data_IF_240887475053
#
_entry.id   IF_240887475053
#
_cell.length_a   1.000
_cell.length_b   1.000
_cell.length_c   1.000
_cell.angle_alpha   90.00
_cell.angle_beta   90.00
_cell.angle_gamma   90.00
#
_symmetry.space_group_name_H-M   'P 1'
#
loop_
_entity.id
_entity.type
_entity.pdbx_description
1 polymer ?
#
# COMPACT_ATOMS: atom_id res chain seq x y z
N UNK A 1 29.86 -56.86 -21.38
CA UNK A 1 29.95 -57.62 -22.30
C UNK A 1 30.46 -57.31 -24.10
N UNK A 2 31.86 -57.81 -24.06
CA UNK A 2 31.83 -57.84 -25.46
C UNK A 2 32.26 -57.02 -26.16
N UNK A 3 33.52 -56.24 -26.18
CA UNK A 3 35.00 -57.01 -27.46
C UNK A 3 34.82 -55.74 -28.58
N UNK A 4 35.52 -55.69 -29.37
CA UNK A 4 37.22 -56.42 -29.68
C UNK A 4 37.50 -54.53 -30.48
N UNK A 5 38.68 -54.02 -29.76
CA UNK A 5 40.25 -54.31 -30.17
C UNK A 5 40.79 -54.59 -31.84
N UNK A 6 42.04 -53.98 -31.88
CA UNK A 6 43.48 -54.23 -32.04
C UNK A 6 43.03 -53.93 -34.12
N UNK A 7 44.58 -53.41 -33.87
CA UNK A 7 45.91 -53.47 -34.17
C UNK A 7 46.33 -53.09 -35.61
N UNK A 8 47.01 -52.97 -36.43
CA UNK A 8 48.76 -53.18 -36.67
C UNK A 8 49.07 -52.79 -37.73
N UNK A 9 50.18 -51.48 -37.53
CA UNK A 9 51.37 -51.74 -37.45
C UNK A 9 52.23 -51.89 -38.45
N UNK A 10 52.74 -51.44 -39.23
CA UNK A 10 54.10 -51.56 -39.88
C UNK A 10 54.58 -52.15 -41.16
N UNK A 11 55.28 -51.10 -41.97
CA UNK A 11 56.31 -51.55 -42.64
C UNK A 11 57.39 -50.63 -43.15
N UNK A 12 58.02 -50.56 -42.85
CA UNK A 12 59.36 -49.65 -43.35
C UNK A 12 59.83 -50.47 -45.11
N UNK A 13 60.52 -49.95 -45.50
CA UNK A 13 61.92 -49.89 -46.30
C UNK A 13 61.61 -48.99 -47.40
N UNK A 14 63.20 -48.32 -47.72
CA UNK A 14 64.01 -47.73 -47.54
C UNK A 14 64.36 -48.31 -49.10
N UNK A 15 64.76 -47.08 -50.37
CA UNK A 15 66.10 -47.19 -51.13
C UNK A 15 66.02 -45.68 -51.80
N UNK A 16 67.82 -45.29 -51.80
CA UNK A 16 68.05 -44.48 -51.65
C UNK A 16 68.52 -44.06 -52.87
N UNK A 17 69.26 -42.60 -52.72
CA UNK A 17 69.96 -41.68 -54.14
C UNK A 17 69.81 -41.34 -55.38
N UNK A 18 69.65 -40.13 -55.58
CA UNK A 18 70.17 -39.57 -56.62
C UNK A 18 70.49 -38.03 -56.45
N UNK A 19 71.43 -37.42 -56.18
CA UNK A 19 71.50 -35.75 -56.31
C UNK A 19 71.54 -35.39 -57.59
N UNK A 20 70.81 -33.93 -57.49
CA UNK A 20 71.69 -32.80 -58.44
C UNK A 20 71.03 -31.53 -57.76
N UNK A 21 71.20 -30.86 -57.75
CA UNK A 21 71.15 -29.28 -56.91
C UNK A 21 70.10 -28.29 -58.17
N UNK A 22 68.92 -27.82 -57.31
CA UNK A 22 68.68 -26.61 -57.60
C UNK A 22 68.49 -25.61 -56.22
N UNK A 23 67.85 -24.42 -56.90
CA UNK A 23 68.20 -23.19 -55.81
C UNK A 23 67.78 -23.29 -54.65
N UNK A 24 68.16 -22.89 -53.14
CA UNK A 24 67.75 -22.45 -52.31
C UNK A 24 66.26 -21.71 -52.48
N UNK A 25 65.29 -22.33 -52.18
CA UNK A 25 64.34 -21.33 -52.18
C UNK A 25 64.15 -20.81 -50.40
N UNK A 26 64.07 -19.15 -50.50
CA UNK A 26 63.89 -19.00 -49.11
C UNK A 26 62.69 -19.49 -48.11
N UNK A 27 62.83 -19.48 -47.34
CA UNK A 27 61.71 -19.71 -46.15
C UNK A 27 60.71 -18.79 -45.97
N UNK A 28 59.36 -18.48 -46.23
CA UNK A 28 58.59 -17.76 -46.24
C UNK A 28 58.09 -17.33 -44.32
N UNK A 29 58.81 -16.10 -44.21
CA UNK A 29 58.69 -15.53 -43.04
C UNK A 29 57.49 -15.86 -42.19
N UNK A 30 56.92 -16.15 -41.33
CA UNK A 30 55.59 -16.38 -40.66
C UNK A 30 54.73 -15.06 -40.51
N UNK A 31 54.08 -15.20 -41.27
CA UNK A 31 52.79 -13.40 -41.43
C UNK A 31 53.03 -13.08 -39.77
N UNK A 32 52.79 -11.66 -39.60
CA UNK A 32 52.51 -11.38 -38.28
C UNK A 32 51.22 -12.01 -38.23
N UNK A 33 50.66 -12.33 -36.58
CA UNK A 33 49.79 -12.70 -35.97
C UNK A 33 48.88 -11.37 -36.14
N UNK A 34 47.86 -11.73 -36.27
CA UNK A 34 46.57 -10.19 -36.11
C UNK A 34 46.62 -9.95 -34.96
N UNK A 35 46.52 -8.31 -34.92
CA UNK A 35 46.37 -7.92 -33.45
C UNK A 35 45.47 -8.70 -32.80
N UNK A 36 45.85 -9.04 -31.42
CA UNK A 36 44.23 -9.30 -30.29
C UNK A 36 43.57 -8.62 -30.38
N UNK A 37 42.29 -8.51 -31.16
CA UNK A 37 41.38 -7.32 -30.43
C UNK A 37 40.81 -7.54 -28.86
N UNK A 38 41.42 -6.32 -28.49
CA UNK A 38 41.00 -6.19 -26.90
C UNK A 38 39.77 -6.05 -26.99
N UNK A 39 39.05 -7.21 -26.29
CA UNK A 39 37.57 -7.38 -25.72
C UNK A 39 37.22 -5.89 -25.20
N UNK A 40 36.08 -5.07 -25.39
CA UNK A 40 35.60 -3.92 -25.09
C UNK A 40 35.83 -3.74 -23.58
N UNK A 41 36.12 -3.39 -22.48
CA UNK A 41 36.13 -3.30 -21.05
C UNK A 41 34.71 -3.02 -20.73
N UNK A 42 33.87 -4.03 -19.71
CA UNK A 42 32.44 -3.51 -19.77
C UNK A 42 32.13 -2.16 -19.25
N UNK A 43 31.56 -1.23 -19.72
CA UNK A 43 30.69 -0.39 -19.50
C UNK A 43 30.46 -0.33 -17.90
N UNK A 44 30.87 0.65 -17.25
CA UNK A 44 30.65 0.84 -15.80
C UNK A 44 29.33 0.87 -15.88
N UNK A 45 28.33 -0.03 -14.86
CA UNK A 45 27.67 0.11 -14.65
C UNK A 45 26.70 1.70 -13.87
N UNK A 46 25.78 1.90 -14.39
CA UNK A 46 25.19 3.54 -14.42
C UNK A 46 24.79 3.54 -12.37
N UNK A 47 25.19 4.50 -12.11
CA UNK A 47 25.28 5.33 -10.74
C UNK A 47 23.62 4.39 -10.27
N UNK A 48 23.25 4.43 -8.97
CA UNK A 48 22.28 3.67 -8.63
C UNK A 48 21.38 4.94 -8.76
N UNK A 49 20.03 5.50 -9.05
CA UNK A 49 19.49 6.09 -8.63
C UNK A 49 18.66 6.74 -7.30
N UNK A 50 18.18 8.10 -7.19
CA UNK A 50 17.78 8.65 -5.83
C UNK A 50 16.73 7.41 -5.11
N UNK A 51 15.82 7.06 -6.14
CA UNK A 51 14.76 5.91 -5.85
C UNK A 51 15.64 4.29 -5.38
N UNK A 52 16.79 4.13 -6.16
CA UNK A 52 16.88 2.24 -5.45
C UNK A 52 17.85 3.03 -4.12
N UNK A 53 18.53 4.00 -4.12
CA UNK A 53 19.31 4.35 -2.82
C UNK A 53 18.15 4.33 -1.58
N UNK A 54 17.18 5.33 -1.83
CA UNK A 54 15.87 5.19 -0.33
C UNK A 54 15.33 3.77 -0.51
N UNK A 55 15.28 3.06 -1.46
CA UNK A 55 14.45 1.54 -0.84
C UNK A 55 15.97 0.67 -0.12
N UNK A 56 17.25 0.75 -1.09
CA UNK A 56 18.32 0.06 -0.28
C UNK A 56 17.80 0.70 1.10
N UNK A 57 18.18 1.74 1.99
CA UNK A 57 17.93 2.48 3.42
C UNK A 57 17.21 1.90 3.49
N UNK A 58 16.13 1.90 3.12
CA UNK A 58 14.68 1.47 3.65
C UNK A 58 14.73 0.05 3.80
N UNK A 59 14.74 -0.72 3.15
CA UNK A 59 15.23 -2.50 3.53
C UNK A 59 16.05 -2.51 4.68
N UNK A 60 17.34 -1.67 4.39
CA UNK A 60 18.42 -1.74 5.75
C UNK A 60 18.06 -1.57 6.95
N UNK A 61 16.65 -0.48 7.20
CA UNK A 61 16.38 0.58 8.36
C UNK A 61 15.26 -0.55 8.95
N UNK A 62 14.50 -1.50 7.92
CA UNK A 62 13.40 -2.92 7.88
C UNK A 62 14.44 -3.50 8.49
N UNK A 63 15.54 -4.34 7.99
CA UNK A 63 15.98 -5.19 8.63
C UNK A 63 16.68 -5.35 9.91
N UNK A 64 16.59 -3.99 10.31
CA UNK A 64 17.57 -3.63 11.75
C UNK A 64 16.20 -3.68 13.22
N UNK A 65 15.04 -3.75 12.71
CA UNK A 65 13.68 -3.92 13.32
C UNK A 65 13.27 -4.92 14.16
N UNK A 66 13.17 -4.89 15.23
CA UNK A 66 12.65 -6.48 16.36
C UNK A 66 11.05 -6.48 14.94
N UNK A 67 10.85 -7.45 15.88
CA UNK A 67 9.26 -8.52 15.42
C UNK A 67 8.27 -7.39 16.13
N UNK A 68 8.16 -6.80 17.41
CA UNK A 68 7.50 -5.86 18.03
C UNK A 68 7.50 -4.68 17.19
N UNK A 69 8.53 -4.15 16.94
CA UNK A 69 8.46 -2.61 16.30
C UNK A 69 7.30 -3.22 14.89
N UNK A 70 8.05 -4.15 13.90
CA UNK A 70 7.22 -4.26 12.86
C UNK A 70 6.27 -4.66 12.62
N UNK A 71 5.75 -5.36 13.78
CA UNK A 71 4.03 -5.76 14.18
C UNK A 71 3.27 -4.44 14.29
N UNK A 72 3.71 -3.60 15.60
CA UNK A 72 3.29 -2.37 15.81
C UNK A 72 3.00 -1.48 14.81
N UNK A 73 4.29 -1.47 14.06
CA UNK A 73 3.24 -0.39 12.81
C UNK A 73 2.99 -1.17 11.87
N UNK A 74 2.40 -2.05 11.95
CA UNK A 74 0.85 -2.52 11.17
C UNK A 74 -0.26 -2.56 11.40
N UNK A 75 -0.57 -1.22 12.81
CA UNK A 75 -1.63 -0.96 13.27
C UNK A 75 -1.64 0.70 13.06
N UNK A 76 -2.53 0.98 12.66
CA UNK A 76 -3.14 2.05 12.59
C UNK A 76 -4.61 2.17 13.31
N UNK A 77 -4.34 2.54 14.87
CA UNK A 77 -5.32 2.69 15.65
C UNK A 77 -6.41 3.49 16.17
N UNK A 78 -7.82 3.56 16.33
CA UNK A 78 -8.24 4.92 16.78
C UNK A 78 -7.51 4.90 17.75
N UNK A 79 -7.44 6.54 17.83
CA UNK A 79 -6.95 7.42 18.96
C UNK A 79 -7.49 6.77 20.32
N UNK A 80 -6.59 5.89 21.58
CA UNK A 80 -7.51 6.10 23.03
C UNK A 80 -7.71 6.99 23.95
N UNK A 81 -8.73 6.83 24.14
CA UNK A 81 -9.14 8.16 25.53
C UNK A 81 -8.14 8.37 26.36
N UNK A 82 -7.64 6.95 26.95
CA UNK A 82 -6.00 6.62 28.21
C UNK A 82 -4.95 6.30 27.26
N UNK A 83 -3.66 7.09 28.09
CA UNK A 83 -2.65 6.38 27.62
C UNK A 83 -2.05 6.48 25.88
N UNK A 84 -2.98 7.14 25.42
CA UNK A 84 -2.81 7.48 23.55
C UNK A 84 -1.29 7.84 23.73
N UNK A 85 -0.15 8.31 24.45
CA UNK A 85 1.04 9.10 24.30
C UNK A 85 1.94 7.63 24.80
N UNK A 86 1.72 6.94 25.82
CA UNK A 86 2.62 5.75 26.53
C UNK A 86 2.35 4.54 24.96
N UNK A 87 1.12 3.88 24.88
CA UNK A 87 0.61 3.52 23.97
C UNK A 87 1.35 3.47 22.53
N UNK A 88 2.04 4.80 22.35
CA UNK A 88 2.65 4.60 21.54
C UNK A 88 3.71 3.79 21.39
N UNK A 89 4.90 4.66 22.39
CA UNK A 89 5.72 3.36 23.02
C UNK A 89 5.67 1.92 22.91
N UNK A 90 4.42 1.65 23.91
CA UNK A 90 4.83 0.56 24.23
C UNK A 90 4.41 -0.70 23.15
N UNK A 91 3.64 0.02 22.35
CA UNK A 91 3.20 -1.03 20.99
C UNK A 91 3.66 -0.84 20.01
N UNK A 92 4.69 0.13 19.58
CA UNK A 92 5.04 0.71 18.76
C UNK A 92 4.56 1.05 17.23
N UNK A 93 3.49 1.53 17.63
CA UNK A 93 2.12 1.74 16.80
C UNK A 93 2.66 2.66 15.54
N UNK A 94 2.25 2.11 14.21
CA UNK A 94 2.33 2.93 13.26
C UNK A 94 1.33 4.17 12.75
N UNK A 95 0.48 4.30 13.53
CA UNK A 95 -0.48 5.25 13.38
C UNK A 95 -1.71 5.77 14.59
N UNK A 96 -2.22 6.95 14.09
CA UNK A 96 -3.49 7.07 14.99
C UNK A 96 -4.76 7.81 14.20
N UNK A 97 -5.73 7.31 13.82
CA UNK A 97 -7.00 8.01 13.33
C UNK A 97 -7.59 8.43 14.59
N UNK A 98 -7.70 9.99 14.50
CA UNK A 98 -8.82 10.69 15.17
C UNK A 98 -10.14 10.70 14.57
N UNK A 99 -10.91 10.96 16.15
CA UNK A 99 -12.81 10.75 15.24
C UNK A 99 -12.86 12.26 16.11
N UNK A 100 -14.14 12.38 15.85
CA UNK A 100 -14.65 13.61 16.43
C UNK A 100 -14.93 14.28 17.63
N UNK A 101 -14.48 13.05 18.79
CA UNK A 101 -14.05 13.30 20.07
C UNK A 101 -12.78 13.86 20.39
N UNK A 102 -12.26 13.08 19.35
CA UNK A 102 -10.52 13.94 20.00
C UNK A 102 -10.26 14.94 19.52
N UNK A 103 -10.94 15.74 18.70
CA UNK A 103 -11.01 17.38 17.44
C UNK A 103 -12.09 18.28 18.63
N UNK A 104 -13.42 17.55 19.12
CA UNK A 104 -14.45 18.28 19.46
C UNK A 104 -13.95 19.16 20.47
N UNK A 105 -14.70 20.79 20.45
CA UNK A 105 -14.14 21.75 21.53
C UNK A 105 -12.32 21.91 21.44
N UNK A 106 -11.55 21.43 20.42
CA UNK A 106 -10.07 21.79 20.89
C UNK A 106 -9.92 23.13 19.96
N UNK A 107 -8.86 24.14 20.45
CA UNK A 107 -8.88 24.72 19.18
C UNK A 107 -7.56 24.04 18.58
N UNK A 108 -6.98 25.15 17.39
CA UNK A 108 -6.00 24.28 16.53
C UNK A 108 -4.52 23.77 17.02
N UNK A 109 -4.54 24.99 18.06
CA UNK A 109 -3.18 25.31 19.15
C UNK A 109 -3.21 24.07 19.88
N UNK A 110 -4.26 23.70 20.37
CA UNK A 110 -4.27 22.05 21.18
C UNK A 110 -4.21 20.96 20.81
N UNK A 111 -5.21 20.87 19.56
CA UNK A 111 -5.04 19.88 18.58
C UNK A 111 -3.36 19.52 17.76
N UNK A 112 -3.00 20.49 17.81
CA UNK A 112 -0.81 20.31 16.99
C UNK A 112 -0.62 20.25 18.45
N UNK A 113 -0.65 20.47 19.49
CA UNK A 113 0.11 20.38 20.71
C UNK A 113 -0.23 18.34 21.34
N UNK A 114 -1.47 18.49 20.76
CA UNK A 114 -1.78 16.83 21.30
C UNK A 114 -1.31 15.70 20.40
N UNK A 115 -1.24 16.41 19.29
CA UNK A 115 -0.85 15.65 17.51
C UNK A 115 1.32 15.67 17.74
N UNK A 116 1.54 16.43 18.52
CA UNK A 116 3.00 16.60 18.49
C UNK A 116 3.51 15.43 19.87
N UNK A 117 2.80 15.75 20.66
CA UNK A 117 2.99 14.68 21.68
C UNK A 117 3.30 13.29 21.34
N UNK A 118 1.44 12.94 20.41
CA UNK A 118 2.23 11.49 20.30
C UNK A 118 3.67 11.67 18.94
N UNK A 119 3.53 12.36 17.91
CA UNK A 119 4.97 12.55 17.56
C UNK A 119 5.69 12.27 18.01
N UNK A 120 5.94 13.23 19.09
CA UNK A 120 7.36 13.00 20.12
C UNK A 120 7.99 12.02 20.72
N UNK A 121 6.85 10.86 21.02
CA UNK A 121 6.81 10.07 21.98
C UNK A 121 7.08 8.79 20.83
N UNK A 122 6.90 8.64 19.66
CA UNK A 122 7.07 7.83 18.83
C UNK A 122 8.61 7.69 17.95
N UNK A 123 9.16 6.32 18.24
CA UNK A 123 10.26 5.83 17.06
C UNK A 123 10.44 5.96 15.76
N UNK A 124 9.26 5.88 15.22
CA UNK A 124 9.24 5.85 13.79
C UNK A 124 7.68 6.70 13.75
N UNK A 125 7.67 7.91 12.97
CA UNK A 125 6.62 8.96 13.09
C UNK A 125 5.78 8.44 12.55
N UNK A 126 4.62 8.62 13.16
CA UNK A 126 2.98 7.69 12.91
C UNK A 126 2.39 8.75 11.97
N UNK A 127 1.60 7.76 11.38
CA UNK A 127 0.50 7.95 10.63
C UNK A 127 -0.58 8.70 11.31
N UNK A 128 -0.82 10.00 10.84
CA UNK A 128 -1.75 10.81 12.10
C UNK A 128 -3.47 10.83 11.19
N UNK A 129 -4.36 9.96 11.14
CA UNK A 129 -5.22 9.82 9.82
C UNK A 129 -7.03 10.63 10.61
N UNK A 130 -7.16 10.84 9.86
CA UNK A 130 -8.96 11.52 10.10
C UNK A 130 -10.11 10.96 8.41
N UNK A 131 -11.21 11.04 9.09
CA UNK A 131 -12.27 11.35 8.02
C UNK A 131 -12.69 12.38 7.50
N UNK A 132 -12.42 13.10 6.67
CA UNK A 132 -12.78 14.76 6.75
C UNK A 132 -12.83 14.27 5.43
N UNK A 133 -13.77 13.28 4.76
CA UNK A 133 -14.50 13.32 3.08
C UNK A 133 -15.58 14.65 3.07
N UNK A 134 -16.39 15.09 3.73
CA UNK A 134 -17.21 16.27 3.80
C UNK A 134 -18.51 15.77 3.62
N UNK A 135 -19.17 17.05 3.75
CA UNK A 135 -20.81 16.24 3.97
C UNK A 135 -21.30 15.65 5.54
N UNK A 136 -21.66 14.65 5.49
CA UNK A 136 -22.38 13.69 6.51
C UNK A 136 -20.77 13.12 7.03
N UNK A 137 -19.70 13.29 6.97
CA UNK A 137 -18.69 12.72 7.32
C UNK A 137 -17.32 13.48 7.47
N UNK A 138 -17.42 14.11 8.85
CA UNK A 138 -16.71 15.33 9.20
C UNK A 138 -16.33 15.40 10.47
N UNK A 139 -14.70 15.15 10.75
CA UNK A 139 -14.27 15.40 12.31
C UNK A 139 -13.36 16.92 12.51
N UNK A 140 -13.15 17.51 11.71
CA UNK A 140 -12.18 18.51 12.09
C UNK A 140 -12.74 19.81 11.53
N UNK A 141 -13.55 19.64 10.49
CA UNK A 141 -14.75 20.75 10.21
C UNK A 141 -16.14 21.08 10.87
N UNK A 142 -16.19 19.84 11.59
CA UNK A 142 -17.11 20.10 12.27
C UNK A 142 -16.99 20.94 13.90
N UNK A 143 -16.00 20.90 14.02
CA UNK A 143 -15.26 22.13 15.00
C UNK A 143 -15.25 23.76 15.14
N UNK A 144 -15.88 24.50 14.93
CA UNK A 144 -16.14 26.01 14.73
C UNK A 144 -14.90 26.45 15.08
N UNK A 145 -14.33 26.17 15.99
CA UNK A 145 -12.73 26.80 16.25
C UNK A 145 -11.79 25.85 15.38
N UNK A 146 -11.72 25.51 15.12
CA UNK A 146 -11.30 24.93 13.87
C UNK A 146 -11.69 25.41 12.53
N UNK A 147 -12.62 24.97 11.64
CA UNK A 147 -13.02 25.86 10.69
C UNK A 147 -14.56 26.16 10.55
N UNK A 148 -14.65 27.55 10.32
CA UNK A 148 -16.27 28.62 10.35
C UNK A 148 -17.32 27.64 10.02
N UNK A 149 -17.09 26.66 8.99
CA UNK A 149 -18.72 25.56 8.85
C UNK A 149 -17.86 24.64 7.87
N UNK A 150 -18.56 23.19 8.07
CA UNK A 150 -18.31 22.04 7.48
C UNK A 150 -17.89 22.10 6.15
N UNK A 151 -17.08 21.52 6.07
CA UNK A 151 -16.64 20.93 4.39
C UNK A 151 -18.08 20.28 3.75
N UNK A 152 -18.53 21.09 2.21
CA UNK A 152 -19.54 19.67 2.00
C UNK A 152 -18.89 18.78 1.30
N UNK A 153 -20.52 17.89 0.58
CA UNK A 153 -20.13 16.68 0.21
C UNK A 153 -19.96 16.75 -1.19
N UNK A 154 -19.43 15.84 -1.72
CA UNK A 154 -18.55 15.93 -3.71
C UNK A 154 -19.84 15.98 -4.21
N UNK A 155 -21.10 15.79 -4.17
CA UNK A 155 -22.53 15.78 -4.64
C UNK A 155 -22.31 17.55 -4.91
N UNK A 156 -22.36 17.57 -3.53
CA UNK A 156 -23.09 19.02 -3.49
C UNK A 156 -21.70 20.38 -4.22
N UNK A 157 -20.38 20.03 -4.09
CA UNK A 157 -19.38 20.86 -4.61
C UNK A 157 -19.69 20.63 -6.23
N UNK A 158 -19.89 19.79 -6.59
CA UNK A 158 -19.99 19.57 -8.34
C UNK A 158 -21.70 20.17 -8.63
N UNK A 159 -22.10 20.09 -8.10
CA UNK A 159 -23.50 20.86 -8.06
C UNK A 159 -23.29 22.08 -8.34
N UNK A 160 -22.40 22.80 -7.92
CA UNK A 160 -22.13 24.17 -7.50
C UNK A 160 -20.89 24.88 -8.20
N UNK A 161 -20.08 24.44 -8.74
CA UNK A 161 -19.02 24.47 -9.24
C UNK A 161 -18.68 23.64 -10.19
N UNK A 162 -18.77 22.24 -10.24
CA UNK A 162 -18.40 21.52 -11.20
C UNK A 162 -16.52 20.75 -10.48
N UNK A 163 -15.87 20.29 -11.27
CA UNK A 163 -14.52 19.51 -10.75
C UNK A 163 -13.57 21.02 -10.18
N UNK A 164 -13.51 22.05 -10.42
CA UNK A 164 -13.04 23.39 -10.13
C UNK A 164 -13.51 23.10 -8.71
N UNK A 165 -14.83 22.90 -8.38
CA UNK A 165 -15.17 23.40 -7.09
C UNK A 165 -14.94 22.08 -6.15
N UNK A 166 -14.40 20.69 -6.69
CA UNK A 166 -14.10 19.71 -5.75
C UNK A 166 -12.92 20.10 -5.55
N UNK A 167 -11.89 19.86 -6.77
CA UNK A 167 -10.33 20.30 -6.50
C UNK A 167 -9.89 21.35 -5.51
N UNK A 168 -10.68 22.19 -5.59
CA UNK A 168 -10.47 23.71 -4.59
C UNK A 168 -10.35 23.70 -3.09
N UNK A 169 -11.99 22.65 -3.27
CA UNK A 169 -12.05 21.96 -1.82
C UNK A 169 -11.19 20.74 -1.15
N UNK A 170 -10.62 20.08 -1.96
CA UNK A 170 -9.69 18.91 -1.37
C UNK A 170 -8.02 19.56 -1.22
N UNK A 171 -7.61 21.08 -1.68
CA UNK A 171 -6.58 21.80 -1.53
C UNK A 171 -7.10 22.75 -0.44
N UNK A 172 -8.37 23.00 -0.05
CA UNK A 172 -8.59 23.71 1.04
C UNK A 172 -8.28 22.68 2.39
N UNK A 173 -8.71 21.73 2.07
CA UNK A 173 -9.18 20.32 3.34
C UNK A 173 -7.61 19.98 3.36
N UNK A 174 -6.66 19.57 2.15
CA UNK A 174 -5.32 19.37 2.58
C UNK A 174 -4.29 20.27 3.55
N UNK A 175 -5.09 21.54 3.28
CA UNK A 175 -4.22 22.10 4.04
C UNK A 175 -4.15 22.77 5.24
N UNK A 176 -5.76 22.91 5.73
CA UNK A 176 -6.10 22.61 6.96
C UNK A 176 -5.46 21.68 7.77
N UNK A 177 -5.58 19.68 7.25
CA UNK A 177 -5.30 18.95 7.90
C UNK A 177 -3.94 19.06 8.14
N UNK A 178 -2.91 19.46 7.34
CA UNK A 178 -1.56 19.49 7.56
C UNK A 178 -0.80 20.26 8.29
N UNK A 179 -1.34 21.65 8.49
CA UNK A 179 -1.42 22.73 9.20
C UNK A 179 -1.85 22.08 11.04
N UNK A 180 -2.80 21.39 10.44
CA UNK A 180 -3.39 20.89 12.20
C UNK A 180 -2.05 19.57 12.48
N UNK A 181 -1.30 18.82 11.94
CA UNK A 181 -0.73 17.74 11.81
C UNK A 181 -0.92 16.48 11.66
N UNK A 182 -2.30 16.45 10.45
CA UNK A 182 -2.23 15.09 10.05
C UNK A 182 -1.97 14.71 8.77
N UNK A 183 -1.70 14.12 8.47
CA UNK A 183 -0.83 13.84 7.00
C UNK A 183 -1.56 12.64 6.33
N UNK A 184 -2.89 11.81 7.14
CA UNK A 184 -3.51 11.05 5.98
C UNK A 184 -5.11 11.73 6.18
N UNK A 185 -5.50 11.47 5.15
CA UNK A 185 -7.09 11.90 5.26
C UNK A 185 -7.79 10.64 4.42
N UNK A 186 -8.77 9.93 5.25
CA UNK A 186 -9.33 8.57 5.18
C UNK A 186 -10.32 9.13 3.77
N UNK A 187 -10.15 9.47 2.76
CA UNK A 187 -10.91 9.93 1.47
C UNK A 187 -9.88 9.44 0.45
N UNK A 188 -10.54 9.75 -1.19
CA UNK A 188 -12.04 10.42 -1.33
C UNK A 188 -12.58 8.45 -1.40
N UNK A 189 -14.20 8.88 -0.87
CA UNK A 189 -14.99 7.89 -0.94
C UNK A 189 -15.59 7.46 -2.52
N UNK A 190 -14.51 5.93 -3.03
CA UNK A 190 -14.68 5.83 -4.60
C UNK A 190 -15.60 4.69 -4.47
N UNK A 191 -16.63 4.66 -3.70
CA UNK A 191 -17.78 3.90 -3.88
C UNK A 191 -18.73 4.38 -5.26
N UNK A 192 -19.50 3.86 -5.76
CA UNK A 192 -20.20 4.15 -7.07
C UNK A 192 -21.49 3.81 -6.25
N UNK A 193 -22.55 5.15 -6.25
CA UNK A 193 -23.97 4.82 -6.34
C UNK A 193 -24.44 6.03 -6.89
N UNK A 194 -25.78 5.60 -7.51
CA UNK A 194 -26.37 6.51 -8.31
C UNK A 194 -28.16 6.61 -7.78
N UNK A 195 -28.10 6.24 -6.79
CA UNK A 195 -29.58 5.63 -6.17
C UNK A 195 -29.22 5.92 -4.86
N UNK A 196 -30.13 7.56 -4.61
CA UNK A 196 -30.20 7.70 -3.33
C UNK A 196 -31.00 7.01 -2.24
N UNK A 197 -31.45 5.78 -2.68
CA UNK A 197 -31.93 4.98 -1.74
C UNK A 197 -30.52 3.73 -0.83
N UNK A 198 -29.50 3.99 -1.67
CA UNK A 198 -28.44 3.05 -0.87
C UNK A 198 -27.46 4.06 -0.29
N UNK A 199 -26.83 2.96 1.07
CA UNK A 199 -26.50 3.14 2.31
C UNK A 199 -25.41 4.44 1.74
N UNK A 200 -24.57 4.35 0.83
CA UNK A 200 -23.03 4.94 0.62
C UNK A 200 -23.27 6.44 -0.04
N UNK A 201 -25.05 6.46 -0.50
CA UNK A 201 -25.34 7.25 -1.51
C UNK A 201 -24.80 8.77 -0.87
N UNK A 202 -24.65 9.37 0.19
CA UNK A 202 -24.88 10.60 0.57
C UNK A 202 -23.30 10.96 0.81
N UNK A 203 -22.56 9.62 1.18
CA UNK A 203 -21.06 9.93 0.90
C UNK A 203 -20.59 9.91 -0.28
N UNK A 204 -21.16 8.79 -1.09
CA UNK A 204 -20.30 8.73 -2.50
C UNK A 204 -20.45 10.23 -3.46
N UNK A 205 -19.96 9.80 -4.66
CA UNK A 205 -20.15 11.43 -5.88
C UNK A 205 -21.03 11.19 -6.02
N UNK A 206 -22.33 10.37 -6.20
CA UNK A 206 -23.50 10.20 -6.84
C UNK A 206 -24.02 10.05 -7.89
N UNK A 207 -22.67 9.76 -8.96
CA UNK A 207 -23.05 9.81 -10.35
C UNK A 207 -22.26 8.34 -10.88
N UNK A 208 -22.64 8.01 -12.09
CA UNK A 208 -21.82 6.34 -12.51
C UNK A 208 -20.49 6.46 -12.56
N UNK A 209 -19.76 5.39 -12.73
CA UNK A 209 -18.81 4.91 -12.63
C UNK A 209 -17.88 5.59 -13.50
N UNK A 210 -18.10 6.18 -14.46
CA UNK A 210 -16.92 6.80 -14.92
C UNK A 210 -16.75 8.20 -14.24
N UNK A 211 -18.08 9.47 -14.07
CA UNK A 211 -17.72 10.15 -13.36
C UNK A 211 -17.23 10.03 -12.41
N UNK A 212 -17.31 9.25 -11.40
CA UNK A 212 -16.82 8.84 -9.75
C UNK A 212 -15.09 8.69 -10.26
N UNK A 213 -14.89 8.20 -11.42
CA UNK A 213 -13.33 7.75 -11.47
C UNK A 213 -12.84 9.07 -12.11
N UNK A 214 -13.28 9.89 -12.19
CA UNK A 214 -12.62 11.37 -13.14
C UNK A 214 -12.58 11.93 -11.41
N UNK A 215 -13.58 11.94 -10.76
CA UNK A 215 -13.81 12.82 -9.15
C UNK A 215 -12.74 12.44 -8.71
N UNK A 216 -12.57 10.98 -8.23
CA UNK A 216 -11.62 10.17 -7.40
C UNK A 216 -9.71 10.66 -8.14
N UNK A 217 -9.67 10.54 -9.39
CA UNK A 217 -9.01 10.68 -9.96
C UNK A 217 -8.31 12.45 -9.54
N UNK A 218 -9.50 12.91 -9.94
CA UNK A 218 -9.10 14.15 -9.12
C UNK A 218 -8.58 15.09 -7.99
N UNK A 219 -8.77 14.08 -7.15
CA UNK A 219 -8.99 14.57 -5.86
C UNK A 219 -7.69 13.83 -5.50
N UNK A 220 -7.32 12.33 -5.50
CA UNK A 220 -6.58 11.74 -5.40
C UNK A 220 -4.84 12.76 -5.89
N UNK A 221 -5.04 12.84 -7.41
CA UNK A 221 -3.78 13.92 -7.82
C UNK A 221 -3.69 14.96 -7.42
N UNK A 222 -4.61 15.64 -6.77
CA UNK A 222 -4.73 17.17 -5.80
C UNK A 222 -3.96 16.60 -4.39
N UNK A 223 -4.30 15.62 -3.99
CA UNK A 223 -3.91 15.26 -2.47
C UNK A 223 -2.22 14.64 -2.52
N UNK A 224 -2.02 14.02 -3.18
CA UNK A 224 -0.60 13.91 -4.03
C UNK A 224 0.63 15.03 -4.09
N UNK A 225 -0.22 16.36 -4.85
CA UNK A 225 0.57 17.33 -5.05
C UNK A 225 0.70 18.35 -4.10
N UNK A 226 -0.34 18.07 -2.55
CA UNK A 226 -0.49 18.79 -1.48
C UNK A 226 0.46 17.85 -0.33
N UNK A 227 1.25 16.71 -0.61
CA UNK A 227 1.79 15.96 0.09
C UNK A 227 0.86 15.18 1.05
N UNK A 228 -0.52 14.89 0.81
CA UNK A 228 -1.36 14.35 1.76
C UNK A 228 -1.43 12.73 1.19
N UNK A 229 -1.61 11.79 2.75
CA UNK A 229 -1.85 10.96 2.56
C UNK A 229 -3.35 10.11 1.69
N UNK A 230 -3.84 9.86 0.84
CA UNK A 230 -5.07 9.19 0.49
C UNK A 230 -5.57 7.94 0.57
N UNK A 231 -6.82 7.80 0.95
CA UNK A 231 -7.56 6.23 1.12
C UNK A 231 -8.42 5.83 0.51
N UNK A 232 -8.76 5.17 -0.39
CA UNK A 232 -9.76 4.93 -1.35
C UNK A 232 -10.64 3.95 -0.89
N UNK A 233 -11.65 4.24 -0.38
CA UNK A 233 -12.73 3.33 0.25
C UNK A 233 -13.87 3.16 -0.35
N UNK A 234 -14.73 2.28 -0.18
CA UNK A 234 -14.20 1.06 0.36
C UNK A 234 -14.32 -0.18 -0.51
N UNK A 235 -13.06 -0.61 -0.77
CA UNK A 235 -13.34 -1.55 -2.20
C UNK A 235 -13.72 -3.21 -1.29
N UNK A 236 -14.38 -3.93 -2.22
CA UNK A 236 -14.53 -3.90 -3.43
C UNK A 236 -15.32 -3.35 -4.24
N UNK A 237 -16.09 -2.00 -3.03
CA UNK A 237 -17.66 -0.96 -3.27
C UNK A 237 -18.67 -1.49 -2.89
N UNK A 238 -19.22 -0.88 -2.27
CA UNK A 238 -20.45 -1.55 -1.41
C UNK A 238 -22.12 -1.57 -2.06
N UNK A 239 -21.91 -0.52 -3.33
CA UNK A 239 -22.53 -0.70 -4.70
C UNK A 239 -24.61 -0.76 -3.52
N UNK A 240 -25.10 -1.13 -3.62
CA UNK A 240 -25.91 -1.29 -3.03
C UNK A 240 -26.91 -1.93 -1.63
N UNK A 241 -25.27 -2.45 -1.05
CA UNK A 241 -25.29 -3.35 0.28
C UNK A 241 -25.68 -2.53 1.26
N UNK A 242 -25.84 -2.98 2.43
CA UNK A 242 -26.21 -2.44 3.75
C UNK A 242 -24.85 -1.80 4.58
N UNK A 243 -25.25 -1.51 5.24
CA UNK A 243 -24.23 -0.63 6.48
C UNK A 243 -23.51 -2.05 6.85
N UNK A 244 -22.20 -1.75 6.79
CA UNK A 244 -21.82 -3.01 7.63
C UNK A 244 -21.39 -2.86 8.96
N UNK A 245 -21.60 -1.43 9.66
CA UNK A 245 -21.71 -1.03 10.89
C UNK A 245 -22.73 -1.86 11.52
N UNK A 246 -23.82 -2.52 11.31
CA UNK A 246 -24.92 -3.04 11.31
C UNK A 246 -24.86 -4.45 11.42
N UNK A 247 -24.11 -4.81 11.00
CA UNK A 247 -23.96 -6.26 10.83
C UNK A 247 -23.12 -6.71 8.72
N UNK A 248 -23.64 -7.90 8.83
CA UNK A 248 -22.76 -8.32 7.78
C UNK A 248 -23.57 -8.16 6.53
N UNK A 249 -23.05 -7.49 5.44
CA UNK A 249 -23.55 -6.86 4.27
C UNK A 249 -23.18 -8.00 3.11
N UNK A 250 -23.73 -8.89 2.74
CA UNK A 250 -23.53 -10.08 1.34
C UNK A 250 -23.44 -9.79 0.14
N UNK A 251 -23.17 -9.42 -0.79
CA UNK A 251 -22.81 -8.93 -2.08
C UNK A 251 -23.22 -10.16 -3.29
N UNK A 252 -23.99 -9.79 -3.99
CA UNK A 252 -24.12 -11.05 -4.77
C UNK A 252 -24.04 -10.75 -6.21
N UNK A 253 -23.32 -9.77 -6.87
CA UNK A 253 -23.39 -9.02 -7.70
C UNK A 253 -21.72 -9.75 -8.35
N UNK A 254 -22.22 -10.68 -9.98
CA UNK A 254 -21.26 -10.98 -10.73
C UNK A 254 -19.93 -10.66 -10.98
N UNK A 255 -18.78 -10.79 -10.68
CA UNK A 255 -17.23 -10.09 -10.72
C UNK A 255 -17.43 -9.45 -12.11
N UNK A 256 -18.16 -9.24 -12.89
CA UNK A 256 -18.02 -8.81 -14.16
C UNK A 256 -18.96 -7.29 -14.03
N UNK A 257 -19.60 -7.25 -12.98
CA UNK A 257 -20.30 -5.76 -12.67
C UNK A 257 -19.18 -4.82 -11.70
N UNK A 258 -18.43 -5.43 -11.16
CA UNK A 258 -17.44 -5.14 -10.13
C UNK A 258 -16.15 -4.76 -11.43
N UNK A 259 -15.78 -5.26 -12.26
CA UNK A 259 -15.11 -4.81 -13.23
C UNK A 259 -15.62 -3.63 -14.10
N UNK A 260 -16.58 -3.44 -14.53
CA UNK A 260 -17.18 -2.41 -15.24
C UNK A 260 -17.68 -1.16 -14.31
N UNK A 261 -18.02 -1.56 -13.27
CA UNK A 261 -18.33 -0.19 -12.39
C UNK A 261 -16.83 -0.03 -11.17
N UNK A 262 -17.39 -0.91 -10.00
CA UNK A 262 -17.08 -0.22 -9.19
C UNK A 262 -15.20 -0.50 -8.80
N UNK A 263 -14.77 -1.05 -9.83
CA UNK A 263 -13.11 -1.37 -9.75
C UNK A 263 -12.40 0.20 -10.60
N UNK A 264 -13.52 0.72 -11.26
CA UNK A 264 -13.02 1.91 -12.05
C UNK A 264 -12.32 3.08 -11.24
N UNK A 265 -12.91 3.62 -10.11
CA UNK A 265 -12.45 4.80 -9.13
C UNK A 265 -11.47 4.14 -8.73
N UNK A 266 -11.15 3.16 -8.34
CA UNK A 266 -10.53 2.77 -7.22
C UNK A 266 -9.17 2.58 -8.09
N UNK A 267 -8.90 2.28 -9.80
CA UNK A 267 -7.84 2.04 -10.51
C UNK A 267 -7.63 3.58 -10.63
N UNK A 268 -8.66 4.54 -11.29
CA UNK A 268 -7.96 5.78 -11.03
C UNK A 268 -7.41 6.71 -10.60
N UNK A 269 -8.09 6.58 -8.98
CA UNK A 269 -7.53 6.76 -7.89
C UNK A 269 -5.52 6.04 -7.49
N UNK A 270 -5.75 4.86 -7.56
CA UNK A 270 -4.41 4.43 -7.71
C UNK A 270 -3.16 5.13 -8.53
N UNK A 271 -3.48 5.42 -9.99
CA UNK A 271 -2.41 5.85 -10.93
C UNK A 271 -2.64 7.63 -11.15
N UNK A 272 -3.24 7.65 -10.03
CA UNK A 272 -3.25 9.11 -9.65
C UNK A 272 -2.89 9.37 -8.15
N UNK A 273 -2.75 8.96 -7.45
CA UNK A 273 -2.31 9.33 -6.29
C UNK A 273 -1.29 9.16 -5.86
N UNK A 274 -0.55 7.70 -6.37
CA UNK A 274 0.78 7.16 -6.98
C UNK A 274 0.79 6.57 -5.49
N UNK A 275 1.90 6.78 -4.84
CA UNK A 275 2.91 6.62 -3.43
C UNK A 275 1.71 6.70 -2.42
N UNK A 276 1.29 8.17 -2.24
CA UNK A 276 0.54 8.57 -1.54
C UNK A 276 -0.73 7.78 -1.25
N UNK A 277 -0.71 6.65 -2.01
CA UNK A 277 -2.53 6.25 -1.73
C UNK A 277 -2.46 5.37 -1.14
N UNK A 278 -3.55 4.83 -0.05
CA UNK A 278 -3.89 3.53 -0.05
C UNK A 278 -5.30 2.69 -0.46
N UNK A 279 -5.37 1.69 -0.22
CA UNK A 279 -6.60 1.13 -0.48
C UNK A 279 -7.43 0.57 1.02
N UNK A 280 -9.04 0.77 1.79
CA UNK A 280 -9.71 0.36 2.61
C UNK A 280 -10.44 -0.92 1.81
N UNK A 281 -10.13 -1.62 2.30
CA UNK A 281 -10.85 -3.27 2.26
C UNK A 281 -12.03 -3.33 3.18
N UNK A 282 -13.49 -3.06 2.90
CA UNK A 282 -14.76 -2.96 3.42
C UNK A 282 -14.68 -4.65 4.12
N UNK A 283 -15.64 -4.71 4.91
CA UNK A 283 -16.37 -6.08 5.92
C UNK A 283 -17.65 -6.67 5.00
N UNK A 284 -17.75 -6.12 3.38
CA UNK A 284 -18.85 -6.74 2.72
C UNK A 284 -18.15 -8.52 2.12
N UNK A 285 -19.03 -9.23 2.66
CA UNK A 285 -19.30 -10.50 1.56
C UNK A 285 -18.90 -10.18 0.33
N UNK A 286 -17.99 -10.43 -0.66
CA UNK A 286 -18.10 -10.27 -1.89
C UNK A 286 -18.24 -12.09 -2.55
N UNK A 287 -19.62 -12.72 -2.83
CA UNK A 287 -20.12 -13.93 -2.83
C UNK A 287 -19.14 -14.56 -4.10
N UNK A 288 -19.05 -13.76 -5.48
CA UNK A 288 -18.69 -14.32 -6.77
C UNK A 288 -16.97 -14.56 -6.26
N UNK A 289 -16.09 -13.85 -5.45
CA UNK A 289 -15.12 -14.16 -4.88
C UNK A 289 -14.87 -15.66 -3.68
N UNK A 290 -15.42 -14.56 -2.65
CA UNK A 290 -15.66 -15.05 -1.45
C UNK A 290 -17.03 -15.78 -0.77
N UNK A 291 -17.95 -16.50 -0.47
CA UNK A 291 -19.09 -16.68 0.11
C UNK A 291 -18.90 -16.80 1.75
N UNK A 292 -17.86 -17.10 2.02
CA UNK A 292 -17.98 -17.43 3.65
C UNK A 292 -17.40 -16.09 4.00
N UNK A 293 -15.54 -15.21 3.94
CA UNK A 293 -15.41 -14.58 4.54
C UNK A 293 -15.49 -13.11 4.09
N UNK A 294 -15.21 -11.88 5.14
CA UNK A 294 -15.66 -10.62 4.15
C UNK A 294 -14.17 -10.28 3.88
N UNK A 295 -14.85 -9.36 2.64
CA UNK A 295 -13.43 -8.73 1.54
C UNK A 295 -12.15 -8.49 2.59
N UNK A 296 -12.45 -8.15 3.41
CA UNK A 296 -10.91 -7.44 4.87
C UNK A 296 -10.02 -8.61 5.09
N UNK A 297 -10.81 -10.07 5.21
CA UNK A 297 -10.20 -11.12 5.37
C UNK A 297 -10.19 -12.33 4.71
N UNK A 298 -10.53 -11.77 3.50
CA UNK A 298 -10.53 -12.76 2.31
C UNK A 298 -9.63 -12.51 1.42
N UNK A 299 -8.38 -13.23 1.42
CA UNK A 299 -6.82 -13.54 0.36
C UNK A 299 -7.87 -13.42 -1.16
N UNK A 300 -8.83 -14.06 -1.67
CA UNK A 300 -8.93 -13.72 -2.78
C UNK A 300 -9.64 -12.62 -3.23
N UNK A 301 -10.19 -11.40 -2.49
CA UNK A 301 -10.34 -10.46 -2.73
C UNK A 301 -8.88 -9.71 -3.01
N UNK A 302 -8.04 -9.79 -2.15
CA UNK A 302 -6.51 -9.07 -1.96
C UNK A 302 -5.65 -9.28 -3.09
N UNK A 303 -6.27 -10.68 -4.15
CA UNK A 303 -5.31 -11.21 -4.90
C UNK A 303 -6.28 -10.15 -6.30
N UNK A 304 -7.32 -9.87 -6.15
CA UNK A 304 -7.80 -9.14 -7.31
C UNK A 304 -6.82 -7.50 -7.45
N UNK A 305 -6.87 -6.80 -6.14
CA UNK A 305 -6.01 -5.76 -5.97
C UNK A 305 -4.48 -5.64 -6.15
N UNK A 306 -3.82 -6.78 -5.65
CA UNK A 306 -2.56 -7.29 -5.92
C UNK A 306 -2.55 -7.51 -7.59
N UNK A 307 -3.01 -8.37 -7.94
CA UNK A 307 -2.36 -9.76 -9.08
C UNK A 307 -3.43 -8.80 -10.22
N UNK A 308 -4.84 -8.23 -10.52
CA UNK A 308 -5.75 -7.82 -11.71
C UNK A 308 -5.65 -6.26 -11.48
N UNK A 309 -5.60 -5.47 -10.25
CA UNK A 309 -5.30 -4.28 -10.46
C UNK A 309 -4.48 -3.75 -10.13
N UNK A 310 -3.46 -4.36 -9.99
CA UNK A 310 -1.61 -4.12 -9.97
C UNK A 310 -1.31 -3.33 -8.77
N UNK A 311 -1.89 -3.11 -7.61
CA UNK A 311 -1.53 -2.28 -6.83
C UNK A 311 -0.59 -2.67 -5.72
N UNK A 312 0.36 -2.14 -5.51
CA UNK A 312 1.51 -2.46 -4.93
C UNK A 312 1.11 -1.38 -3.41
N UNK A 313 0.49 -0.54 -3.09
CA UNK A 313 0.55 0.19 -2.17
C UNK A 313 0.06 -0.30 -0.93
N UNK A 314 -0.03 0.45 0.03
CA UNK A 314 -0.67 -0.04 1.50
C UNK A 314 -2.19 -0.28 1.09
N UNK A 315 -2.95 -1.72 1.92
CA UNK A 315 -3.53 -2.32 1.91
C UNK A 315 -4.19 -2.37 3.07
N UNK A 316 -5.40 -1.69 3.73
CA UNK A 316 -5.83 -1.48 5.41
C UNK A 316 -7.53 -2.34 5.10
N UNK A 317 -7.11 -2.81 6.95
CA UNK A 317 -8.82 -3.16 6.65
C UNK A 317 -9.62 -1.36 6.88
N UNK A 318 -10.62 -2.26 7.06
CA UNK A 318 -11.92 -1.64 7.94
C UNK A 318 -11.52 -1.46 9.59
N UNK A 319 -12.81 -0.61 10.45
CA UNK A 319 -12.25 -0.97 11.85
C UNK A 319 -13.34 -2.55 11.84
N UNK A 320 -11.46 -3.18 12.36
CA UNK A 320 -12.30 -4.44 13.03
C UNK A 320 -12.92 -5.04 14.53
N UNK A 321 -13.30 -4.02 14.61
CA UNK A 321 -14.34 -3.50 15.82
C UNK A 321 -15.43 -3.82 15.54
N UNK A 322 -15.82 -3.64 13.88
CA UNK A 322 -17.41 -3.16 13.40
C UNK A 322 -18.02 -4.46 13.50
N UNK A 323 -19.43 -4.59 13.94
CA UNK A 323 -20.16 -6.23 13.79
C UNK A 323 -20.08 -6.95 12.99
N UNK A 324 -19.55 -6.44 11.73
CA UNK A 324 -19.69 -7.19 10.23
C UNK A 324 -18.28 -8.28 10.74
N UNK A 325 -17.12 -8.12 11.67
CA UNK A 325 -15.84 -8.92 12.00
C UNK A 325 -16.28 -9.99 13.16
N UNK A 326 -17.11 -9.26 13.85
CA UNK A 326 -17.69 -9.73 15.44
C UNK A 326 -17.63 -11.07 15.29
N UNK A 327 -18.00 -11.85 14.44
CA UNK A 327 -18.11 -13.30 14.20
C UNK A 327 -16.85 -14.10 14.05
N UNK A 328 -15.94 -13.25 13.58
CA UNK A 328 -14.73 -13.85 13.29
C UNK A 328 -13.64 -13.45 14.64
N UNK A 329 -13.91 -12.77 15.92
CA UNK A 329 -13.29 -12.58 16.93
C UNK A 329 -13.24 -13.48 18.14
N UNK A 330 -13.57 -14.48 18.01
CA UNK A 330 -13.91 -15.90 18.69
C UNK A 330 -12.64 -15.84 20.52
N UNK A 331 -11.22 -15.77 19.10
CA UNK A 331 -10.09 -15.91 19.99
C UNK A 331 -9.09 -14.50 20.14
N UNK A 332 -9.78 -13.22 19.36
CA UNK A 332 -8.91 -12.26 19.36
C UNK A 332 -8.35 -12.11 18.23
N UNK A 333 -7.87 -13.48 17.14
CA UNK A 333 -7.21 -13.44 16.38
C UNK A 333 -7.79 -12.49 15.06
N UNK A 334 -8.62 -11.48 14.55
CA UNK A 334 -9.03 -11.18 13.63
C UNK A 334 -8.06 -10.37 12.76
N UNK A 335 -7.18 -9.79 13.67
CA UNK A 335 -5.83 -8.80 12.95
C UNK A 335 -4.85 -10.45 12.24
N UNK A 336 -4.59 -11.36 13.19
CA UNK A 336 -3.50 -12.49 11.97
C UNK A 336 -4.84 -13.17 11.15
N UNK A 337 -5.88 -13.02 11.21
CA UNK A 337 -6.72 -13.28 9.69
C UNK A 337 -6.54 -12.12 8.78
N UNK A 338 -6.72 -10.68 9.03
CA UNK A 338 -6.62 -9.95 8.25
C UNK A 338 -4.87 -9.68 7.93
N UNK A 339 -4.03 -9.93 7.94
CA UNK A 339 -2.91 -9.84 7.90
C UNK A 339 -2.16 -11.09 6.99
N UNK A 340 -2.99 -12.30 7.51
CA UNK A 340 -2.62 -13.56 6.58
C UNK A 340 -3.83 -13.29 5.14
N UNK A 341 -4.48 -12.39 4.72
CA UNK A 341 -5.70 -12.34 3.91
C UNK A 341 -4.62 -11.06 2.82
N UNK A 342 -3.82 -10.43 3.37
CA UNK A 342 -2.59 -9.73 2.72
C UNK A 342 -3.04 -7.94 2.56
N UNK A 343 -3.97 -7.98 4.05
CA UNK A 343 -3.74 -6.40 4.56
C UNK A 343 -2.38 -5.62 5.15
N UNK A 344 -1.43 -4.90 4.42
CA UNK A 344 -0.69 -4.68 5.20
C UNK A 344 -0.90 -3.41 6.66
N UNK A 345 -2.10 -2.76 7.09
CA UNK A 345 -2.26 -2.50 7.79
C UNK A 345 -3.47 -2.48 8.37
N UNK A 346 -3.68 -2.81 9.87
CA UNK A 346 -4.93 -2.95 10.85
C UNK A 346 -5.32 -1.66 11.27
N UNK A 347 -7.17 -1.36 10.68
CA UNK A 347 -7.63 -0.41 11.52
C UNK A 347 -8.37 -1.35 12.53
N UNK A 348 -7.80 -0.86 14.13
CA UNK A 348 -8.71 -1.19 15.32
C UNK A 348 -8.72 -0.66 16.27
N UNK A 349 -9.59 -0.95 17.20
CA UNK A 349 -9.64 -0.35 18.71
C UNK A 349 -9.02 -0.75 19.55
N UNK A 350 -8.92 -2.34 19.45
CA UNK A 350 -8.56 -3.65 20.54
C UNK A 350 -7.21 -3.73 19.97
N UNK A 351 -5.99 -2.88 19.77
CA UNK A 351 -5.05 -3.12 19.44
C UNK A 351 -4.03 -3.80 20.17
N UNK A 352 -4.74 -3.61 21.64
CA UNK A 352 -4.02 -3.85 23.00
C UNK A 352 -3.91 -5.48 23.40
N UNK A 353 -4.93 -6.34 22.77
CA UNK A 353 -5.38 -7.84 22.50
C UNK A 353 -4.95 -8.25 21.38
N UNK A 354 -4.83 -7.28 20.40
CA UNK A 354 -4.21 -8.10 18.72
C UNK A 354 -2.86 -7.67 18.72
N UNK A 355 -1.94 -7.01 19.11
CA UNK A 355 -0.57 -7.11 18.65
C UNK A 355 -0.22 -8.33 19.38
N UNK A 356 -0.16 -8.62 20.65
CA UNK A 356 0.34 -9.55 21.19
C UNK A 356 -0.09 -10.76 20.50
N UNK A 357 -0.79 -10.81 19.76
CA UNK A 357 -1.29 -12.30 19.15
C UNK A 357 -0.99 -12.17 18.11
N UNK A 358 -0.71 -11.41 17.21
CA UNK A 358 0.39 -10.97 15.94
C UNK A 358 1.03 -11.41 16.15
N UNK A 359 2.05 -11.17 17.03
CA UNK A 359 3.65 -11.63 17.49
C UNK A 359 3.46 -12.83 18.02
N UNK A 360 2.39 -13.31 18.77
CA UNK A 360 2.28 -15.30 18.98
C UNK A 360 2.42 -15.97 17.59
N UNK A 361 1.59 -15.29 16.89
CA UNK A 361 1.55 -16.19 15.72
C UNK A 361 2.23 -16.20 15.05
N UNK A 362 3.23 -14.87 14.59
CA UNK A 362 4.33 -15.05 14.18
C UNK A 362 5.72 -16.27 14.69
N UNK A 363 6.09 -15.78 16.14
CA UNK A 363 6.66 -16.84 16.81
C UNK A 363 6.23 -18.33 16.93
N UNK A 364 4.90 -18.81 16.52
CA UNK A 364 4.47 -20.04 16.53
C UNK A 364 4.75 -20.75 14.86
N UNK A 365 4.51 -19.86 14.10
CA UNK A 365 4.80 -20.21 12.96
C UNK A 365 3.34 -19.94 12.07
N UNK A 366 2.19 -19.47 12.47
CA UNK A 366 0.71 -19.51 12.04
C UNK A 366 0.85 -18.62 11.16
N UNK A 367 1.46 -17.40 11.38
CA UNK A 367 1.51 -15.98 10.42
C UNK A 367 3.18 -16.34 9.66
N UNK A 368 3.26 -16.36 8.80
CA UNK A 368 4.46 -15.94 8.08
C UNK A 368 5.39 -14.54 8.34
N UNK A 369 6.36 -14.85 8.78
CA UNK A 369 7.20 -13.37 9.00
C UNK A 369 7.48 -12.70 7.92
N UNK A 370 7.87 -13.76 7.15
CA UNK A 370 7.71 -12.79 5.76
C UNK A 370 6.82 -12.06 4.60
N UNK A 371 5.76 -12.59 5.45
CA UNK A 371 4.52 -11.28 5.19
C UNK A 371 4.22 -9.99 6.09
N UNK A 372 5.14 -10.06 7.33
CA UNK A 372 4.97 -9.34 7.77
C UNK A 372 6.19 -8.02 7.36
N UNK A 373 7.09 -8.60 6.84
CA UNK A 373 8.25 -7.94 6.42
C UNK A 373 8.34 -7.07 5.34
N UNK A 374 6.87 -7.92 4.47
CA UNK A 374 6.58 -7.25 3.45
C UNK A 374 5.11 -6.56 3.49
N UNK A 375 4.69 -6.44 4.32
CA UNK A 375 3.87 -5.15 5.28
C UNK A 375 4.25 -3.95 5.52
N UNK A 376 5.03 -4.46 6.35
CA UNK A 376 6.29 -3.69 6.99
C UNK A 376 6.68 -2.58 6.31
N UNK A 377 7.38 -3.15 4.89
CA UNK A 377 8.31 -2.46 3.87
C UNK A 377 6.93 -1.67 3.11
N UNK A 378 5.55 -1.90 2.63
CA UNK A 378 4.64 -0.78 2.17
C UNK A 378 4.45 0.53 3.02
N UNK A 379 3.97 0.20 4.55
CA UNK A 379 4.07 1.05 5.42
C UNK A 379 4.88 1.49 5.36
N UNK A 380 6.44 1.50 5.75
CA UNK A 380 7.11 2.12 5.95
C UNK A 380 7.44 2.88 4.81
N UNK A 381 7.27 2.43 3.23
CA UNK A 381 7.55 2.93 1.60
C UNK A 381 6.73 4.24 2.02
N UNK A 382 5.05 3.83 2.41
CA UNK A 382 3.75 5.15 2.18
C UNK A 382 4.57 6.20 3.55
N UNK A 383 4.99 5.58 4.36
CA UNK A 383 5.95 7.39 5.53
C UNK A 383 6.93 7.23 4.79
N UNK A 384 7.31 7.07 4.03
CA UNK A 384 8.84 7.87 3.65
C UNK A 384 8.25 8.69 2.30
N UNK A 385 7.38 8.20 1.30
CA UNK A 385 6.65 8.46 0.48
C UNK A 385 5.62 10.25 1.00
N UNK A 386 5.26 10.07 2.28
CA UNK A 386 5.10 11.41 3.17
C UNK A 386 5.52 12.01 3.48
N UNK A 387 6.98 12.15 3.45
CA UNK A 387 8.13 12.21 3.88
C UNK A 387 8.70 12.29 5.61
N UNK A 388 7.48 11.24 6.11
CA UNK A 388 7.90 10.89 7.64
C UNK A 388 9.66 10.44 8.08
N UNK A 389 10.09 10.08 6.94
CA UNK A 389 11.13 9.57 7.63
C UNK A 389 12.83 9.67 6.91
N UNK A 390 12.59 11.01 7.08
CA UNK A 390 13.95 12.13 5.84
C UNK A 390 15.07 11.71 6.74
N UNK A 391 14.80 12.02 8.34
CA UNK A 391 15.61 11.52 9.25
C UNK A 391 16.13 9.94 9.77
N UNK A 392 15.18 9.51 9.48
CA UNK A 392 15.43 8.04 9.64
C UNK A 392 16.67 7.12 8.58
N UNK A 393 16.42 7.48 7.32
CA UNK A 393 16.45 6.37 6.05
C UNK A 393 18.11 7.37 5.19
#
# INVERSE_FOLDING_TARGET
MNRLLAALLAALTLLSLAACGAPRAEEPQPEPEPPIAEEPLPEPEPAPTEEELAVEKLDTFLASMSLEEKVGQLFFVRCPADNAVEDVTTYHLGGYILFGRDTKDKTANDLIQTIRRYQDAAAIPLLIGVDEEGGTVVRVSSNPHLRSSKFQSPQKLFAGGGMDAVTADAREKDALLSALGFNVNLAPVADVSTSTADFIHDRSFGQDAGATADYVSAVTAQMSADGMGSVLKHFPGYGNNVDTHTGIAVDQRPLETFEASDFLPFRAGMDSGGDLTAVLVSHNIMTCVDDTLPASLSPGVHDILREELGFDGVVMTDDLAMDAVAAYAEDGAVAVMALTAGNDLVLTTDYRTQIPKVIEAVENGTLDEAAIDAACRRVLWWKQALGLLEDLT
#
